data_IF_136447701127
#
_entry.id   IF_136447701127
#
_cell.length_a   1.000
_cell.length_b   1.000
_cell.length_c   1.000
_cell.angle_alpha   90.00
_cell.angle_beta   90.00
_cell.angle_gamma   90.00
#
_symmetry.space_group_name_H-M   'P 1'
#
loop_
_entity.id
_entity.type
_entity.pdbx_description
1 polymer ?
#
# COMPACT_ATOMS: atom_id res chain seq x y z
N UNK A 1 -3.06 16.09 -25.92
CA UNK A 1 -3.47 15.31 -25.20
C UNK A 1 -4.60 15.87 -24.31
N UNK A 2 -5.77 15.03 -24.38
CA UNK A 2 -7.38 15.95 -24.23
C UNK A 2 -7.09 15.85 -22.55
N UNK A 3 -7.99 16.73 -21.96
CA UNK A 3 -8.25 17.48 -20.67
C UNK A 3 -8.08 16.05 -19.70
N UNK A 4 -8.68 15.07 -20.38
CA UNK A 4 -9.64 13.87 -19.44
C UNK A 4 -8.36 13.17 -19.53
N UNK A 5 -7.25 12.70 -20.19
CA UNK A 5 -6.32 12.01 -19.94
C UNK A 5 -5.36 12.62 -19.12
N UNK A 6 -5.09 13.89 -19.04
CA UNK A 6 -4.77 14.37 -17.55
C UNK A 6 -4.95 14.35 -16.61
N UNK A 7 -6.02 13.86 -16.23
CA UNK A 7 -7.11 13.88 -14.74
C UNK A 7 -6.53 12.94 -14.66
N UNK A 8 -6.65 11.61 -15.13
CA UNK A 8 -6.46 9.98 -14.78
C UNK A 8 -5.12 9.80 -14.94
N UNK A 9 -4.21 10.52 -15.63
CA UNK A 9 -2.42 10.30 -15.29
C UNK A 9 -2.07 10.74 -14.09
N UNK A 10 -3.04 12.52 -13.66
CA UNK A 10 -2.88 12.55 -12.28
C UNK A 10 -3.02 12.08 -11.03
N UNK A 11 -4.52 11.03 -11.34
CA UNK A 11 -5.04 9.62 -10.56
C UNK A 11 -4.31 8.90 -10.19
N UNK A 12 -3.74 8.90 -11.09
CA UNK A 12 -3.15 6.82 -11.67
C UNK A 12 -1.61 7.17 -10.78
N UNK A 13 -0.92 8.97 -11.33
CA UNK A 13 0.78 9.04 -10.44
C UNK A 13 0.25 9.04 -9.12
N UNK A 14 -0.86 9.47 -8.65
CA UNK A 14 -0.94 9.32 -6.78
C UNK A 14 -0.72 8.24 -5.93
N UNK A 15 -0.70 6.65 -6.91
CA UNK A 15 -0.54 5.58 -6.33
C UNK A 15 0.75 5.16 -6.13
N UNK A 16 1.47 6.00 -7.11
CA UNK A 16 3.30 5.81 -7.41
C UNK A 16 3.84 7.07 -5.74
N UNK A 17 2.82 7.86 -5.60
CA UNK A 17 2.96 8.56 -4.38
C UNK A 17 2.55 8.24 -3.07
N UNK A 18 1.33 7.38 -3.25
CA UNK A 18 0.93 6.25 -2.01
C UNK A 18 1.99 5.21 -2.02
N UNK A 19 2.93 4.79 -2.49
CA UNK A 19 4.03 4.03 -2.14
C UNK A 19 5.12 4.63 -1.66
N UNK A 20 5.60 6.01 -2.03
CA UNK A 20 6.69 6.85 -1.38
C UNK A 20 5.93 7.27 -0.04
N UNK A 21 4.86 7.48 -0.05
CA UNK A 21 3.86 8.11 1.27
C UNK A 21 3.74 7.11 2.46
N UNK A 22 3.84 5.61 2.05
CA UNK A 22 3.54 4.79 3.25
C UNK A 22 5.09 4.52 3.65
N UNK A 23 5.82 4.37 3.25
CA UNK A 23 7.90 4.54 3.86
C UNK A 23 8.00 5.75 4.44
N UNK A 24 7.96 6.69 4.26
CA UNK A 24 8.04 8.03 5.25
C UNK A 24 7.21 7.87 6.22
N UNK A 25 6.05 8.03 6.34
CA UNK A 25 4.85 7.63 7.17
C UNK A 25 5.50 6.95 8.44
N UNK A 26 5.92 5.49 8.07
CA UNK A 26 6.71 4.67 9.12
C UNK A 26 7.98 4.82 9.97
N UNK A 27 8.87 5.49 8.87
CA UNK A 27 9.68 6.03 9.37
C UNK A 27 10.43 7.12 10.18
N UNK A 28 9.21 8.11 10.06
CA UNK A 28 8.53 9.30 10.71
C UNK A 28 7.89 8.83 12.04
N UNK A 29 6.85 7.72 12.13
CA UNK A 29 6.23 7.13 13.35
C UNK A 29 7.15 5.88 14.34
N UNK A 30 8.12 5.25 13.47
CA UNK A 30 9.02 4.28 14.01
C UNK A 30 9.36 4.45 15.83
N UNK A 31 10.00 5.70 15.45
CA UNK A 31 10.05 5.99 17.31
C UNK A 31 9.05 6.39 18.46
N UNK A 32 8.42 6.68 18.20
CA UNK A 32 6.61 7.00 18.99
C UNK A 32 5.78 5.28 19.03
N UNK A 33 6.15 4.51 17.98
CA UNK A 33 5.42 3.19 18.11
C UNK A 33 6.32 2.83 18.97
N UNK A 34 7.76 2.56 19.02
CA UNK A 34 8.47 2.29 19.74
C UNK A 34 8.49 2.30 21.12
N UNK A 35 7.92 3.77 21.45
CA UNK A 35 7.69 4.33 23.00
C UNK A 35 6.27 3.49 23.65
N UNK A 36 5.54 3.73 22.13
CA UNK A 36 3.88 3.58 22.99
C UNK A 36 4.09 1.48 23.17
N UNK A 37 4.32 1.06 22.08
CA UNK A 37 4.70 -0.26 22.31
C UNK A 37 5.38 -1.23 22.97
N UNK A 38 6.36 -0.66 23.93
CA UNK A 38 7.47 -0.76 24.61
C UNK A 38 8.13 -1.72 23.19
N UNK A 39 8.62 -1.82 22.24
CA UNK A 39 8.75 -2.23 21.16
C UNK A 39 10.31 -3.26 21.24
N UNK A 40 11.10 -3.94 21.01
CA UNK A 40 12.22 -4.98 20.87
C UNK A 40 12.96 -4.27 19.65
N UNK A 41 13.92 -4.17 19.05
CA UNK A 41 14.58 -4.08 17.88
C UNK A 41 14.12 -4.98 16.95
N UNK A 42 14.06 -6.29 17.30
CA UNK A 42 13.17 -7.45 16.75
C UNK A 42 11.84 -6.97 15.64
N UNK A 43 10.82 -6.47 16.79
CA UNK A 43 9.75 -5.54 16.49
C UNK A 43 9.45 -4.63 15.77
N UNK A 44 10.68 -3.64 15.92
CA UNK A 44 10.87 -2.71 14.91
C UNK A 44 11.27 -3.20 13.90
N UNK A 45 12.04 -4.36 13.21
CA UNK A 45 12.27 -4.70 12.16
C UNK A 45 10.99 -5.33 11.19
N UNK A 46 10.40 -6.07 12.29
CA UNK A 46 8.85 -6.83 11.57
C UNK A 46 8.50 -5.42 11.42
N UNK A 47 8.08 -4.46 12.36
CA UNK A 47 7.11 -3.62 11.66
C UNK A 47 7.10 -2.20 10.55
N UNK A 48 8.86 -2.22 10.14
CA UNK A 48 9.19 -1.73 8.63
C UNK A 48 8.81 -2.74 7.62
N UNK A 49 9.37 -4.05 7.85
CA UNK A 49 9.19 -4.78 6.97
C UNK A 49 8.11 -5.29 6.52
N UNK A 50 6.95 -5.65 7.71
CA UNK A 50 5.82 -5.78 7.17
C UNK A 50 5.01 -5.42 6.07
N UNK A 51 5.11 -4.55 5.82
CA UNK A 51 4.48 -3.40 4.86
C UNK A 51 4.87 -4.40 3.32
N UNK A 52 6.45 -4.24 3.55
CA UNK A 52 7.26 -4.58 1.93
C UNK A 52 6.91 -6.40 2.03
N UNK A 53 6.62 -7.11 3.01
CA UNK A 53 6.55 -8.50 3.05
C UNK A 53 4.64 -8.52 1.90
N UNK A 54 4.05 -7.97 2.96
CA UNK A 54 2.58 -7.43 1.71
C UNK A 54 2.63 -7.20 0.41
N UNK A 55 3.30 -6.95 0.07
CA UNK A 55 4.14 -5.99 -1.68
C UNK A 55 4.45 -7.40 -2.05
N UNK A 56 5.20 -7.96 -1.35
CA UNK A 56 5.67 -9.21 -2.33
C UNK A 56 4.85 -10.34 -2.32
N UNK A 57 4.09 -10.64 -1.44
CA UNK A 57 3.17 -11.36 -1.42
C UNK A 57 2.09 -11.48 -2.16
N UNK A 58 1.83 -10.29 -3.06
CA UNK A 58 1.19 -10.18 -4.25
C UNK A 58 1.82 -9.72 -5.15
N UNK A 59 3.13 -8.99 -5.06
CA UNK A 59 3.74 -9.03 -6.53
C UNK A 59 4.02 -10.42 -7.52
N UNK A 60 3.84 -11.30 -7.03
CA UNK A 60 4.02 -12.77 -7.21
C UNK A 60 2.81 -12.98 -8.00
N UNK A 61 1.56 -13.32 -7.81
CA UNK A 61 0.08 -13.16 -9.02
C UNK A 61 -0.18 -12.29 -9.43
N UNK A 62 0.45 -10.98 -9.25
CA UNK A 62 -0.14 -9.51 -9.84
C UNK A 62 -0.46 -9.36 -10.83
N UNK A 63 0.47 -9.89 -12.10
CA UNK A 63 0.57 -9.76 -13.32
C UNK A 63 -0.99 -10.51 -13.70
N UNK A 64 -0.98 -11.75 -13.34
CA UNK A 64 -2.12 -12.44 -13.54
C UNK A 64 -3.11 -11.93 -13.39
N UNK A 65 -3.06 -11.43 -11.67
CA UNK A 65 -4.24 -10.83 -11.39
C UNK A 65 -4.82 -9.50 -11.93
N UNK A 66 -3.99 -8.90 -12.65
CA UNK A 66 -4.45 -7.76 -13.26
C UNK A 66 -4.94 -7.64 -14.49
N UNK A 67 -4.08 -9.29 -15.21
CA UNK A 67 -5.13 -9.61 -16.30
C UNK A 67 -6.62 -10.07 -16.26
N UNK A 68 -6.57 -10.92 -15.28
CA UNK A 68 -7.50 -11.44 -15.03
C UNK A 68 -9.42 -10.93 -14.30
N UNK A 69 -8.58 -9.46 -14.07
CA UNK A 69 -9.37 -8.10 -12.96
C UNK A 69 -9.61 -7.52 -14.01
N UNK A 70 -10.36 -6.84 -14.71
CA UNK A 70 -10.53 -5.35 -15.66
C UNK A 70 -9.86 -4.12 -14.29
N UNK A 71 -9.10 -3.64 -15.19
CA UNK A 71 -7.91 -2.98 -14.43
C UNK A 71 -8.41 -1.72 -13.84
N UNK A 72 -9.57 -0.43 -14.38
CA UNK A 72 -10.42 -0.09 -13.35
C UNK A 72 -10.64 -0.75 -12.04
N UNK A 73 -11.38 -2.12 -12.20
CA UNK A 73 -11.74 -2.95 -10.76
C UNK A 73 -10.47 -2.91 -9.99
N UNK A 74 -9.01 -3.26 -10.25
CA UNK A 74 -7.65 -3.90 -9.68
C UNK A 74 -7.48 -2.63 -8.71
N UNK A 75 -7.61 -0.67 -9.50
CA UNK A 75 -7.21 -0.15 -9.01
C UNK A 75 -8.61 0.62 -7.71
N UNK A 76 -9.37 -0.01 -7.89
CA UNK A 76 -10.57 0.28 -6.48
C UNK A 76 -10.18 -0.81 -5.92
N UNK A 77 -9.94 -2.09 -6.05
CA UNK A 77 -9.29 -3.07 -4.88
C UNK A 77 -8.36 -2.77 -4.08
N UNK A 78 -7.09 -2.21 -5.15
CA UNK A 78 -5.90 -1.11 -4.42
C UNK A 78 -6.38 -0.29 -3.00
N UNK A 79 -7.01 0.41 -3.45
CA UNK A 79 -8.15 1.83 -2.77
C UNK A 79 -8.10 1.16 -1.89
N UNK A 80 -9.48 0.49 -1.95
CA UNK A 80 -10.15 -0.24 -0.34
C UNK A 80 -9.45 -1.00 0.73
N UNK A 81 -8.27 -1.64 -0.01
CA UNK A 81 -7.25 -2.32 1.17
C UNK A 81 -6.18 -1.42 1.25
N UNK A 82 -6.01 -0.68 0.84
CA UNK A 82 -4.81 0.67 1.43
C UNK A 82 -6.07 1.87 2.51
N UNK A 83 -7.02 1.72 2.10
CA UNK A 83 -8.05 2.13 3.05
C UNK A 83 -8.31 1.92 4.49
N UNK A 84 -8.59 0.21 4.04
CA UNK A 84 -8.54 -0.62 5.11
C UNK A 84 -7.66 -0.43 6.35
N UNK A 85 -6.17 -0.65 5.58
CA UNK A 85 -5.06 -0.74 6.33
C UNK A 85 -4.88 0.10 7.17
N UNK A 86 -5.23 1.70 6.39
CA UNK A 86 -5.16 3.28 7.24
C UNK A 86 -5.91 3.20 8.14
N UNK A 87 -7.04 2.75 8.67
CA UNK A 87 -8.27 2.30 9.28
C UNK A 87 -7.57 1.93 10.60
N UNK A 88 -7.10 0.49 10.04
CA UNK A 88 -6.34 -0.56 11.30
C UNK A 88 -4.96 -0.15 12.27
N UNK A 89 -4.24 1.16 10.82
CA UNK A 89 -3.30 1.16 11.28
C UNK A 89 -3.57 2.89 12.49
N UNK A 90 -4.54 3.47 12.41
CA UNK A 90 -5.08 4.24 12.83
C UNK A 90 -5.11 4.43 14.21
N UNK A 91 -5.51 3.28 14.52
CA UNK A 91 -5.94 3.01 16.27
C UNK A 91 -5.75 1.66 16.50
N UNK A 92 -4.26 1.30 16.85
CA UNK A 92 -3.93 -0.37 16.52
C UNK A 92 -4.25 -0.70 18.05
N UNK A 93 -5.11 -1.85 18.17
CA UNK A 93 -5.17 -2.25 20.02
C UNK A 93 -4.07 -3.26 20.37
N UNK A 94 -3.24 -3.54 20.23
CA UNK A 94 -1.78 -4.16 20.06
C UNK A 94 -1.04 -4.02 18.86
N UNK A 95 -0.02 -4.78 19.35
CA UNK A 95 0.98 -4.56 17.70
C UNK A 95 0.85 -5.13 16.92
N UNK A 96 0.35 -6.65 17.08
CA UNK A 96 -0.46 -7.80 16.41
C UNK A 96 -1.36 -7.68 14.84
N UNK A 97 -1.64 -6.56 15.63
CA UNK A 97 -3.00 -5.67 15.02
C UNK A 97 -2.64 -4.63 13.97
N UNK A 98 -1.21 -3.91 14.19
CA UNK A 98 -0.73 -2.54 13.82
C UNK A 98 0.19 -3.50 12.40
N UNK A 99 0.92 -5.01 12.65
CA UNK A 99 1.81 -5.37 11.25
C UNK A 99 0.77 -6.08 10.59
N UNK A 100 -0.26 -6.76 10.78
CA UNK A 100 -0.97 -7.03 10.05
C UNK A 100 -2.08 -6.29 9.08
N UNK A 101 -2.63 -5.22 9.68
CA UNK A 101 -2.92 -4.25 8.70
C UNK A 101 -2.12 -3.55 8.02
N UNK A 102 -0.64 -3.51 8.15
CA UNK A 102 0.46 -2.82 7.49
C UNK A 102 0.46 -4.01 6.10
N UNK A 103 0.18 -4.87 6.15
CA UNK A 103 0.32 -6.60 5.07
C UNK A 103 -0.63 -5.92 4.52
N UNK A 104 -1.37 -5.82 4.72
CA UNK A 104 -3.04 -5.42 4.45
C UNK A 104 -2.91 -4.25 3.21
N UNK A 105 -1.88 -3.37 3.78
CA UNK A 105 -1.82 -1.80 2.93
C UNK A 105 -0.81 -2.66 1.86
N UNK A 106 -0.10 -3.08 2.51
CA UNK A 106 0.96 -3.58 1.41
C UNK A 106 0.83 -4.22 0.23
N UNK A 107 -0.37 -5.05 0.31
CA UNK A 107 -0.91 -5.90 -0.56
C UNK A 107 -1.82 -4.70 -1.50
N UNK A 108 -2.37 -3.64 -0.80
CA UNK A 108 -3.60 -3.00 -1.87
C UNK A 108 -2.25 -1.98 -2.37
N UNK A 109 -1.00 -1.17 -1.69
CA UNK A 109 -0.26 -0.56 -2.67
C UNK A 109 0.79 -1.65 -3.83
N UNK A 110 1.03 -2.34 -3.49
CA UNK A 110 1.66 -3.53 -4.70
C UNK A 110 0.78 -3.66 -5.84
N UNK A 111 -0.41 -3.78 -5.93
CA UNK A 111 -1.47 -3.99 -6.26
C UNK A 111 -1.59 -2.33 -6.97
N UNK A 112 -1.64 -1.09 -6.61
CA UNK A 112 -1.51 -0.28 -7.32
C UNK A 112 -0.69 -0.13 -8.08
N UNK A 113 0.88 -0.12 -7.74
CA UNK A 113 2.30 0.28 -8.15
C UNK A 113 2.28 -0.76 -9.19
N UNK A 114 1.73 -1.91 -9.49
CA UNK A 114 1.82 -2.88 -10.76
C UNK A 114 0.22 -2.61 -11.86
N UNK A 115 -0.54 -1.60 -11.59
CA UNK A 115 -1.55 -1.20 -11.86
C UNK A 115 -1.64 0.34 -12.69
N UNK A 116 -0.76 1.09 -12.08
CA UNK A 116 -0.94 2.64 -12.30
C UNK A 116 0.09 2.31 -13.87
N UNK A 117 0.92 2.08 -14.05
CA UNK A 117 1.55 2.08 -15.63
C UNK A 117 0.88 1.06 -16.55
N UNK A 118 0.43 0.38 -15.91
CA UNK A 118 -0.52 -0.38 -16.83
C UNK A 118 -1.87 0.32 -17.72
N UNK A 119 -2.01 1.26 -16.58
CA UNK A 119 -3.37 1.77 -16.47
C UNK A 119 -3.56 3.12 -17.69
N UNK A 120 -2.27 3.94 -16.96
CA UNK A 120 -1.75 5.01 -17.57
C UNK A 120 -1.36 4.84 -19.49
N UNK A 121 -0.72 3.84 -19.64
CA UNK A 121 -0.42 3.04 -21.06
C UNK A 121 -1.31 2.83 -21.91
N UNK A 122 -2.51 2.87 -21.24
CA UNK A 122 -3.79 2.16 -22.28
C UNK A 122 -4.68 3.32 -22.88
N UNK A 123 -4.50 4.73 -21.41
CA UNK A 123 -5.39 5.53 -21.55
C UNK A 123 -4.90 6.48 -22.29
#
# INVERSE_FOLDING_TARGET
MNKVNLRLASIASLGGLLFGYETAVISGAIKHLTAYFSLNSTEVCWAVSSALAGCMVKALPGGYIINALRRKKALIIAAVLILASAIGTALPPNFTTFWISRIIGGLGVGLASLTVPVYISES
#
